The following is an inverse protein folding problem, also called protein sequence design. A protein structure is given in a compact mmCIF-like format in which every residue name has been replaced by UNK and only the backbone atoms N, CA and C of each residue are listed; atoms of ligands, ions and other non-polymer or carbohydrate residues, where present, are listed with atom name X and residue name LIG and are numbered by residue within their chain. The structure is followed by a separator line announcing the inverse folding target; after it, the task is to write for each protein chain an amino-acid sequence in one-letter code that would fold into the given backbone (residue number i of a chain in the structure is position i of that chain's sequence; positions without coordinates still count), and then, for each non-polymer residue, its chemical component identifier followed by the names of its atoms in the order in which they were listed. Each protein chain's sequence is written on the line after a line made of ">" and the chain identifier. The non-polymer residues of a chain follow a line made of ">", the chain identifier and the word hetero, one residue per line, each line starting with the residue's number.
data_IF_698521948114
#
_entry.id   IF_698521948114
#
_cell.length_a   1.000
_cell.length_b   1.000
_cell.length_c   1.000
_cell.angle_alpha   90.00
_cell.angle_beta   90.00
_cell.angle_gamma   90.00
#
_symmetry.space_group_name_H-M   'P 1'
#
loop_
_entity.id
_entity.type
_entity.pdbx_description
1 polymer ?
#
# COMPACT_ATOMS: atom_id res chain seq x y z
N UNK A 1 -24.05 12.03 10.35
CA UNK A 1 -23.52 13.31 10.74
C UNK A 1 -22.27 13.43 10.49
N UNK A 2 -21.92 14.06 9.39
CA UNK A 2 -20.62 14.84 8.92
C UNK A 2 -19.97 15.28 9.98
N UNK A 3 -18.78 14.03 10.17
CA UNK A 3 -17.90 14.63 11.33
C UNK A 3 -16.34 14.80 10.66
N UNK A 4 -16.80 16.51 9.71
CA UNK A 4 -16.04 17.10 8.71
C UNK A 4 -15.33 17.79 9.20
N UNK A 5 -14.46 17.10 10.81
CA UNK A 5 -13.13 17.94 11.20
C UNK A 5 -12.54 17.03 11.55
N UNK A 6 -11.40 16.78 10.68
CA UNK A 6 -10.52 16.30 10.62
C UNK A 6 -9.86 16.03 12.69
N UNK A 7 -9.81 14.88 12.76
CA UNK A 7 -9.28 15.45 14.65
C UNK A 7 -7.72 16.32 14.62
N UNK A 8 -7.21 16.90 15.31
CA UNK A 8 -6.03 17.74 15.69
C UNK A 8 -4.91 16.32 15.68
N UNK A 9 -3.45 16.32 15.03
CA UNK A 9 -2.35 16.01 15.54
C UNK A 9 -1.14 16.99 14.99
N UNK A 10 -0.08 16.37 15.13
CA UNK A 10 0.65 17.24 15.13
C UNK A 10 1.60 16.80 13.63
N UNK A 11 2.33 18.15 12.91
CA UNK A 11 2.35 17.44 11.05
C UNK A 11 4.13 17.51 11.33
N UNK A 12 4.93 16.60 10.96
CA UNK A 12 6.50 16.82 10.97
C UNK A 12 6.40 16.60 9.31
N UNK A 13 7.29 17.47 8.74
CA UNK A 13 7.72 17.52 7.56
C UNK A 13 9.78 17.31 7.46
N UNK A 14 10.13 16.15 8.00
CA UNK A 14 11.41 16.15 7.44
C UNK A 14 11.67 15.82 6.42
N UNK A 15 12.98 15.93 6.25
CA UNK A 15 13.94 16.09 4.29
C UNK A 15 14.86 15.20 4.47
N UNK A 16 14.96 14.44 5.22
CA UNK A 16 16.15 13.11 6.17
C UNK A 16 15.30 12.11 6.15
N UNK A 17 15.78 11.31 5.50
CA UNK A 17 15.31 9.60 6.14
C UNK A 17 15.28 9.36 7.33
N UNK A 18 16.91 9.50 7.82
CA UNK A 18 17.20 8.83 8.90
C UNK A 18 16.11 10.05 10.22
N UNK A 19 15.92 11.16 9.97
CA UNK A 19 15.17 11.89 10.77
C UNK A 19 13.24 11.43 10.70
N UNK A 20 12.85 10.90 9.66
CA UNK A 20 11.51 10.19 9.71
C UNK A 20 11.99 9.00 10.54
N UNK A 21 12.56 8.30 10.49
CA UNK A 21 12.75 6.95 11.38
C UNK A 21 13.35 7.30 12.77
N UNK A 22 13.62 8.61 13.11
CA UNK A 22 13.40 8.74 14.43
C UNK A 22 11.56 9.24 15.24
N UNK A 23 11.37 10.12 14.32
CA UNK A 23 9.68 10.40 14.44
C UNK A 23 9.09 8.86 14.29
N UNK A 24 9.10 8.02 13.52
CA UNK A 24 8.25 6.73 13.43
C UNK A 24 8.66 5.86 14.69
N UNK A 25 9.80 5.95 14.89
CA UNK A 25 10.54 5.34 16.56
C UNK A 25 9.54 6.05 17.86
N UNK A 26 9.52 7.28 17.82
CA UNK A 26 9.40 7.82 18.71
C UNK A 26 7.80 7.58 18.66
N UNK A 27 6.86 7.98 18.08
CA UNK A 27 5.80 7.87 18.04
C UNK A 27 5.03 6.68 17.92
N UNK A 28 5.90 5.54 17.22
CA UNK A 28 5.46 4.26 16.97
C UNK A 28 4.26 4.06 16.75
N UNK A 29 3.03 3.56 17.50
CA UNK A 29 1.77 3.32 16.74
C UNK A 29 1.05 4.51 16.78
N UNK A 30 1.39 5.46 17.32
CA UNK A 30 0.53 6.68 17.44
C UNK A 30 0.75 7.74 15.77
N UNK A 31 1.87 7.48 15.81
CA UNK A 31 2.61 8.21 14.52
C UNK A 31 2.18 7.31 13.46
N UNK A 32 1.77 8.13 12.11
CA UNK A 32 1.56 8.21 10.65
C UNK A 32 2.45 8.55 9.68
N UNK A 33 2.94 7.65 8.62
CA UNK A 33 3.60 8.03 7.95
C UNK A 33 2.39 8.13 6.66
N UNK A 34 2.71 9.55 6.08
CA UNK A 34 2.23 10.33 4.96
C UNK A 34 2.93 10.46 3.78
N UNK A 35 2.33 10.07 2.87
CA UNK A 35 2.67 10.56 1.00
C UNK A 35 1.95 10.91 0.66
N UNK A 36 0.76 10.09 -0.59
CA UNK A 36 0.33 10.59 -1.29
C UNK A 36 -1.19 11.45 -0.55
N UNK A 37 -1.30 10.94 0.54
CA UNK A 37 -2.62 10.75 1.56
C UNK A 37 -4.08 10.30 0.82
N UNK A 38 -4.42 9.82 -0.08
CA UNK A 38 -5.47 9.27 -0.70
C UNK A 38 -5.89 8.12 0.39
N UNK A 39 -5.61 7.40 0.54
CA UNK A 39 -5.86 6.81 1.41
C UNK A 39 -6.17 7.25 2.94
N UNK A 40 -4.81 7.30 3.44
CA UNK A 40 -4.74 8.15 4.96
C UNK A 40 -6.08 9.34 4.91
N UNK A 41 -6.01 10.42 4.41
CA UNK A 41 -7.06 11.47 4.55
C UNK A 41 -8.15 11.17 4.53
N UNK A 42 -8.83 9.76 3.70
CA UNK A 42 -10.38 9.49 3.74
C UNK A 42 -10.76 8.64 5.66
N UNK A 43 -9.24 8.02 5.67
CA UNK A 43 -9.35 7.75 7.46
C UNK A 43 -9.54 8.30 7.89
N UNK A 44 -8.92 9.77 7.99
CA UNK A 44 -8.81 10.78 8.97
C UNK A 44 -9.94 11.49 9.22
N UNK A 45 -10.39 11.93 7.92
CA UNK A 45 -11.77 12.74 7.62
C UNK A 45 -13.06 11.30 8.16
N UNK A 46 -12.90 10.17 7.90
CA UNK A 46 -14.17 9.44 8.07
C UNK A 46 -13.86 8.68 10.04
N UNK A 47 -12.98 9.36 10.55
CA UNK A 47 -12.50 9.24 11.88
C UNK A 47 -12.27 7.53 11.72
N UNK A 48 -11.52 7.22 11.37
CA UNK A 48 -11.39 5.31 11.59
C UNK A 48 -10.02 5.57 11.88
N UNK A 49 -9.19 6.42 11.66
CA UNK A 49 -7.60 6.32 12.14
C UNK A 49 -7.72 7.72 12.97
N UNK A 50 -6.52 7.38 14.24
CA UNK A 50 -6.52 8.81 15.12
C UNK A 50 -5.06 9.12 15.33
N UNK A 51 -3.98 9.13 14.85
CA UNK A 51 -2.77 8.88 14.68
C UNK A 51 -2.79 10.82 15.77
N UNK A 52 -1.53 10.41 16.10
CA UNK A 52 -0.98 11.53 17.39
C UNK A 52 -0.56 12.67 16.55
N UNK A 53 0.60 12.24 15.37
CA UNK A 53 1.55 12.32 14.99
C UNK A 53 1.45 12.21 13.31
N UNK A 54 1.54 12.94 12.18
CA UNK A 54 1.89 12.65 11.04
C UNK A 54 2.88 13.07 10.03
N UNK A 55 4.05 11.91 9.91
CA UNK A 55 4.97 12.36 9.42
C UNK A 55 4.73 12.21 8.15
N UNK A 56 4.91 13.58 7.20
CA UNK A 56 4.92 13.77 5.68
C UNK A 56 6.44 13.62 5.16
N UNK A 57 6.02 12.51 4.32
CA UNK A 57 6.98 12.24 3.03
C UNK A 57 7.70 12.81 2.37
N UNK A 58 6.94 13.44 1.83
CA UNK A 58 7.15 14.25 0.45
C UNK A 58 8.03 15.01 0.37
N UNK A 59 8.95 15.55 1.71
CA UNK A 59 10.03 16.40 1.59
C UNK A 59 11.26 15.25 1.76
N UNK A 60 11.30 14.06 1.54
CA UNK A 60 12.52 13.36 1.54
C UNK A 60 13.03 12.91 0.22
N UNK A 61 14.31 13.59 -0.02
CA UNK A 61 14.87 13.60 -0.67
C UNK A 61 15.72 11.71 -1.27
N UNK A 62 15.58 11.45 -2.57
CA UNK A 62 16.10 10.05 -2.75
C UNK A 62 14.94 8.64 -2.92
N UNK A 63 13.89 9.07 -2.11
CA UNK A 63 12.90 8.08 -2.11
C UNK A 63 11.64 8.31 -3.00
N UNK A 64 12.10 8.99 -3.86
CA UNK A 64 11.29 9.27 -5.47
C UNK A 64 12.07 8.45 -6.77
N UNK A 65 13.20 8.22 -6.77
CA UNK A 65 14.00 7.73 -8.14
C UNK A 65 14.05 6.21 -8.70
N UNK A 66 13.63 5.87 -10.07
CA UNK A 66 13.93 4.62 -10.21
C UNK A 66 15.39 4.80 -11.20
N UNK A 67 15.91 3.76 -10.80
CA UNK A 67 17.19 3.57 -10.80
C UNK A 67 17.61 2.11 -10.97
N UNK A 68 18.77 2.18 -12.12
CA UNK A 68 19.25 1.03 -12.38
C UNK A 68 20.39 0.26 -11.06
N UNK A 69 20.13 -0.95 -10.52
CA UNK A 69 21.34 -1.29 -9.78
C UNK A 69 21.68 -2.79 -10.79
N UNK A 70 22.65 -3.20 -10.32
CA UNK A 70 23.67 -4.39 -10.72
C UNK A 70 22.74 -5.72 -11.34
N UNK A 71 21.63 -5.96 -10.26
CA UNK A 71 20.71 -7.09 -9.91
C UNK A 71 19.19 -6.60 -10.50
N UNK A 72 19.13 -5.70 -11.33
CA UNK A 72 17.29 -4.98 -11.61
C UNK A 72 17.18 -3.76 -11.40
N UNK A 73 16.26 -3.41 -10.68
CA UNK A 73 15.66 -1.97 -10.70
C UNK A 73 15.34 -1.56 -9.00
N UNK A 74 15.61 -0.36 -8.76
CA UNK A 74 15.33 -0.24 -7.39
C UNK A 74 13.94 1.34 -8.07
N UNK A 75 13.19 0.85 -7.42
CA UNK A 75 11.98 2.15 -7.01
C UNK A 75 11.59 2.50 -5.64
N UNK A 76 12.55 4.29 -5.60
CA UNK A 76 11.96 4.63 -4.22
C UNK A 76 10.30 4.51 -3.68
N UNK A 77 10.13 4.40 -2.72
CA UNK A 77 8.82 4.29 -1.99
C UNK A 77 7.91 5.66 -2.57
N UNK A 78 8.21 6.74 -2.84
CA UNK A 78 7.66 7.81 -2.85
C UNK A 78 7.33 8.18 -4.17
N UNK A 79 8.13 7.59 -5.04
CA UNK A 79 8.05 7.13 -6.58
C UNK A 79 6.33 7.71 -6.95
N UNK A 80 5.76 8.58 -7.62
CA UNK A 80 4.42 7.90 -8.08
C UNK A 80 3.76 6.89 -8.71
N UNK A 81 2.55 6.77 -8.84
CA UNK A 81 1.82 5.84 -9.86
C UNK A 81 2.29 6.12 -11.14
N UNK A 82 1.80 7.23 -11.58
CA UNK A 82 2.01 8.37 -12.86
C UNK A 82 3.55 8.12 -13.10
N UNK A 83 4.52 8.33 -12.72
CA UNK A 83 6.05 8.24 -12.69
C UNK A 83 6.37 6.55 -13.54
N UNK A 84 5.95 5.91 -12.58
CA UNK A 84 5.91 4.34 -13.01
C UNK A 84 4.97 3.91 -14.31
N UNK A 85 3.98 4.72 -14.18
CA UNK A 85 3.43 4.25 -15.68
C UNK A 85 4.20 4.55 -17.20
N UNK A 86 4.72 5.55 -16.77
CA UNK A 86 5.16 6.55 -17.90
C UNK A 86 7.21 6.53 -18.13
N UNK A 87 7.35 5.80 -17.16
CA UNK A 87 9.14 5.25 -16.85
C UNK A 87 9.14 4.39 -18.39
N UNK A 88 9.91 4.98 -19.24
CA UNK A 88 10.32 4.38 -20.26
C UNK A 88 11.12 2.86 -19.89
N UNK A 89 12.25 2.76 -18.70
CA UNK A 89 12.84 1.29 -18.70
C UNK A 89 11.41 0.45 -17.76
N UNK A 90 10.76 1.17 -16.91
CA UNK A 90 9.82 -0.01 -16.66
C UNK A 90 8.90 -0.15 -17.48
N UNK A 91 8.56 0.20 -18.77
CA UNK A 91 7.50 0.26 -19.92
C UNK A 91 8.05 -0.50 -20.68
N UNK A 92 9.54 -0.89 -20.68
CA UNK A 92 10.52 -1.84 -21.72
C UNK A 92 10.66 -2.81 -20.81
N UNK A 93 11.10 -2.94 -19.61
CA UNK A 93 11.57 -4.29 -19.26
C UNK A 93 10.78 -4.85 -17.83
N UNK A 94 9.61 -3.95 -17.62
CA UNK A 94 8.99 -4.33 -16.13
C UNK A 94 7.83 -3.96 -16.57
N UNK A 95 7.03 -4.22 -17.81
CA UNK A 95 5.74 -3.65 -18.24
C UNK A 95 4.64 -3.91 -17.62
N UNK A 96 4.92 -5.20 -16.93
CA UNK A 96 3.55 -5.60 -15.83
C UNK A 96 3.50 -4.68 -14.61
N UNK A 97 4.39 -3.94 -14.39
CA UNK A 97 4.41 -2.91 -13.01
C UNK A 97 3.61 -1.73 -14.15
N UNK A 98 4.09 -1.26 -15.13
CA UNK A 98 3.64 -0.21 -15.39
C UNK A 98 2.23 -0.28 -15.82
N UNK A 99 2.09 -1.74 -16.39
CA UNK A 99 0.56 -1.92 -16.78
C UNK A 99 -0.24 -1.64 -15.49
N UNK A 100 -0.09 -2.72 -14.77
CA UNK A 100 -0.88 -2.61 -13.20
C UNK A 100 -1.01 -1.12 -12.51
N UNK A 101 0.13 -0.30 -12.65
CA UNK A 101 0.01 1.34 -11.97
C UNK A 101 -1.27 2.08 -12.85
N UNK A 102 -1.28 1.69 -14.09
CA UNK A 102 -2.05 2.63 -14.75
C UNK A 102 -3.73 1.91 -14.48
N UNK A 103 -3.54 0.89 -14.17
CA UNK A 103 -5.26 0.67 -13.42
C UNK A 103 -5.70 1.33 -12.30
N UNK A 104 -4.71 1.86 -11.69
CA UNK A 104 -5.03 2.18 -10.24
C UNK A 104 -5.80 3.53 -10.70
N UNK A 105 -6.92 3.27 -9.42
CA UNK A 105 -7.84 4.19 -9.81
C UNK A 105 -8.31 5.47 -10.68
N UNK A 106 -7.80 6.87 -10.43
CA UNK A 106 -7.86 8.02 -11.62
C UNK A 106 -6.52 8.49 -11.52
N UNK A 107 -6.56 9.10 -13.13
CA UNK A 107 -5.30 9.84 -13.18
C UNK A 107 -4.52 10.90 -11.98
N UNK A 108 -5.88 11.89 -11.69
CA UNK A 108 -5.67 12.76 -10.20
C UNK A 108 -4.83 12.22 -9.17
N UNK A 109 -5.67 10.36 -8.82
CA UNK A 109 -5.05 10.24 -7.70
C UNK A 109 -3.74 9.58 -8.04
N UNK A 110 -3.48 8.94 -8.83
CA UNK A 110 -2.11 8.58 -9.88
C UNK A 110 -0.96 9.61 -9.83
N UNK A 111 -1.32 10.72 -10.25
CA UNK A 111 -0.05 11.77 -10.49
C UNK A 111 0.47 12.14 -8.57
N UNK A 112 -0.34 11.51 -7.36
CA UNK A 112 -0.02 12.09 -6.19
C UNK A 112 0.23 10.80 -5.51
N UNK A 113 -0.51 10.24 -5.72
CA UNK A 113 -0.73 8.36 -4.89
C UNK A 113 0.94 7.66 -5.11
N UNK A 114 1.75 7.69 -3.81
CA UNK A 114 3.13 6.77 -4.80
C UNK A 114 2.63 5.40 -4.54
N UNK A 115 3.92 4.92 -4.96
CA UNK A 115 3.58 3.42 -5.19
C UNK A 115 4.21 2.60 -3.57
N UNK A 116 4.49 3.07 -2.67
CA UNK A 116 4.88 2.47 -1.22
C UNK A 116 3.47 2.79 -0.30
N UNK A 117 2.66 4.40 -0.68
CA UNK A 117 1.28 4.31 -0.25
C UNK A 117 0.51 3.45 -1.13
N UNK A 118 0.40 3.07 -2.20
CA UNK A 118 -0.47 1.98 -2.81
C UNK A 118 -0.24 0.71 -2.41
N UNK A 119 1.02 -0.05 -1.89
CA UNK A 119 1.48 -1.25 -1.38
C UNK A 119 1.14 -1.36 0.01
N UNK A 120 0.72 -0.08 1.11
CA UNK A 120 0.80 -0.19 2.62
C UNK A 120 -0.92 0.22 2.60
N UNK A 121 -1.42 0.32 1.17
CA UNK A 121 -3.09 1.31 1.59
C UNK A 121 -4.08 0.11 2.24
N UNK A 122 -4.85 0.70 3.33
CA UNK A 122 -5.71 -0.14 3.93
C UNK A 122 -6.89 -0.94 3.18
N UNK A 123 -7.55 -1.83 3.60
CA UNK A 123 -8.71 -2.66 3.27
C UNK A 123 -9.51 -1.71 3.12
N UNK A 124 -10.54 -2.02 2.18
CA UNK A 124 -11.61 -1.60 1.52
C UNK A 124 -12.88 -2.18 2.00
N UNK A 125 -13.04 -3.43 2.95
CA UNK A 125 -14.22 -3.83 3.77
C UNK A 125 -15.63 -2.79 3.60
N UNK A 126 -16.79 -2.53 3.45
CA UNK A 126 -17.69 -1.94 3.59
C UNK A 126 -18.02 -1.52 5.01
N UNK A 127 -17.68 -2.80 6.04
CA UNK A 127 -18.34 -2.59 7.21
C UNK A 127 -16.96 -2.08 7.79
N UNK A 128 -15.47 -2.58 8.02
CA UNK A 128 -14.67 -2.05 8.75
C UNK A 128 -14.49 -0.13 8.65
N UNK A 129 -14.58 -0.02 7.22
CA UNK A 129 -14.64 1.12 6.70
C UNK A 129 -16.13 2.31 7.26
N UNK A 130 -17.06 1.53 7.36
CA UNK A 130 -18.05 2.14 7.97
C UNK A 130 -18.17 2.18 9.83
N UNK A 131 -16.76 1.54 10.60
CA UNK A 131 -16.43 1.76 11.63
C UNK A 131 -17.16 1.19 12.38
N UNK A 132 -18.04 -0.34 12.48
CA UNK A 132 -18.35 -1.24 12.83
C UNK A 132 -17.24 -2.19 14.04
N UNK A 133 -17.00 -2.57 14.94
CA UNK A 133 -16.16 -3.25 15.87
C UNK A 133 -15.79 -4.60 15.48
N UNK A 134 -15.47 -4.91 13.70
CA UNK A 134 -14.77 -5.63 13.22
C UNK A 134 -13.40 -5.86 14.06
N UNK A 135 -13.39 -7.79 13.53
CA UNK A 135 -12.06 -8.06 13.98
C UNK A 135 -10.74 -7.45 13.49
N UNK A 136 -10.89 -6.76 12.57
CA UNK A 136 -9.68 -5.83 11.63
C UNK A 136 -9.73 -4.54 12.72
N UNK A 137 -10.32 -4.08 13.19
CA UNK A 137 -10.94 -2.82 13.78
C UNK A 137 -10.57 -2.98 15.31
N UNK A 138 -10.56 -4.03 16.18
CA UNK A 138 -10.12 -4.64 17.03
C UNK A 138 -11.40 -5.11 17.78
N UNK A 139 -11.97 -5.31 17.25
CA UNK A 139 -13.49 -5.87 17.71
C UNK A 139 -13.63 -7.49 17.56
N UNK A 140 -14.78 -8.41 17.93
CA UNK A 140 -14.14 -9.77 18.18
C UNK A 140 -15.71 -10.49 16.97
N UNK A 141 -16.09 -9.96 16.00
CA UNK A 141 -16.52 -10.03 15.02
C UNK A 141 -16.29 -9.95 13.61
N UNK A 142 -16.39 -10.81 12.56
CA UNK A 142 -16.72 -10.26 11.13
C UNK A 142 -17.93 -9.83 10.10
N UNK A 143 -18.22 -8.90 10.24
CA UNK A 143 -19.62 -8.64 9.59
C UNK A 143 -19.36 -9.27 8.10
N UNK A 144 -18.64 -9.51 7.16
CA UNK A 144 -18.47 -9.73 5.88
C UNK A 144 -18.25 -11.68 5.82
N UNK A 145 -18.15 -12.04 7.27
CA UNK A 145 -18.45 -13.90 7.09
C UNK A 145 -19.46 -14.14 7.69
N UNK A 146 -20.58 -13.09 7.97
CA UNK A 146 -21.86 -13.87 8.77
C UNK A 146 -22.74 -14.25 7.31
N UNK A 147 -23.50 -15.63 7.90
CA UNK A 147 -24.10 -16.36 6.50
C UNK A 147 -24.66 -15.76 5.78
N UNK A 148 -25.92 -14.49 6.03
CA UNK A 148 -26.28 -13.30 5.27
C UNK A 148 -25.54 -11.83 4.91
N UNK A 149 -23.86 -12.31 5.46
CA UNK A 149 -23.30 -10.79 4.66
C UNK A 149 -23.48 -10.87 3.42
N UNK A 150 -23.37 -9.12 3.19
CA UNK A 150 -22.86 -8.74 1.34
C UNK A 150 -21.34 -8.65 1.74
N UNK A 151 -20.84 -9.84 0.92
CA UNK A 151 -18.88 -10.02 0.82
C UNK A 151 -18.91 -10.23 -0.48
N UNK A 152 -19.20 -10.30 -1.51
CA UNK A 152 -19.27 -10.42 -2.84
C UNK A 152 -17.34 -9.75 -3.02
N UNK A 153 -17.48 -8.63 -2.62
CA UNK A 153 -16.12 -7.78 -3.25
C UNK A 153 -15.17 -8.60 -2.12
N UNK A 154 -15.01 -9.62 -0.98
CA UNK A 154 -14.52 -10.18 0.14
C UNK A 154 -13.20 -11.81 -0.69
N UNK A 155 -12.41 -12.01 -0.11
CA UNK A 155 -11.35 -13.19 -0.39
C UNK A 155 -12.28 -14.01 -0.23
N UNK A 156 -11.99 -15.06 -1.12
CA UNK A 156 -11.99 -16.44 -1.44
C UNK A 156 -10.82 -17.29 -1.02
N UNK A 157 -9.88 -16.74 -1.04
CA UNK A 157 -8.71 -17.54 -0.41
C UNK A 157 -7.74 -17.06 0.82
N UNK A 158 -6.76 -17.72 1.90
CA UNK A 158 -6.52 -16.72 2.42
C UNK A 158 -7.17 -16.16 3.64
N UNK A 159 -8.26 -16.86 3.73
CA UNK A 159 -8.92 -16.15 4.78
C UNK A 159 -8.68 -16.64 6.49
N UNK A 160 -9.10 -16.03 7.61
CA UNK A 160 -9.01 -16.10 8.64
C UNK A 160 -10.03 -15.37 9.70
N UNK A 161 -10.93 -15.58 9.72
CA UNK A 161 -12.00 -15.07 10.84
C UNK A 161 -12.38 -13.49 9.98
N UNK A 162 -11.40 -12.75 9.73
CA UNK A 162 -11.68 -11.65 8.66
C UNK A 162 -11.34 -11.84 7.21
N UNK A 163 -12.34 -11.66 6.59
CA UNK A 163 -12.23 -12.28 4.52
C UNK A 163 -12.12 -10.65 3.83
N UNK A 164 -11.28 -9.68 4.27
CA UNK A 164 -10.55 -8.59 3.69
C UNK A 164 -9.39 -8.44 3.00
N UNK A 165 -9.66 -8.23 1.65
CA UNK A 165 -8.81 -7.76 0.77
C UNK A 165 -7.92 -6.92 0.55
N UNK A 166 -6.32 -7.10 0.23
CA UNK A 166 -5.12 -6.29 -0.34
C UNK A 166 -6.00 -5.23 -1.47
N UNK A 167 -6.34 -4.42 -1.61
CA UNK A 167 -6.94 -3.36 -3.09
C UNK A 167 -6.04 -2.90 -3.94
N UNK A 168 -4.65 -3.38 -3.53
CA UNK A 168 -3.29 -2.79 -4.44
C UNK A 168 -3.39 -3.65 -5.74
N UNK A 169 -3.36 -3.17 -7.06
CA UNK A 169 -3.17 -3.98 -8.36
C UNK A 169 -1.90 -4.06 -8.42
N UNK A 170 -1.05 -3.02 -8.40
CA UNK A 170 0.85 -3.12 -7.79
C UNK A 170 1.34 -3.94 -7.12
N UNK A 171 0.23 -4.57 -5.80
CA UNK A 171 1.01 -5.43 -5.28
C UNK A 171 1.01 -6.65 -5.96
N UNK A 172 0.02 -6.97 -6.90
CA UNK A 172 -0.30 -8.26 -7.20
C UNK A 172 1.15 -8.92 -8.85
N UNK A 173 1.35 -7.39 -9.01
CA UNK A 173 1.87 -7.46 -10.02
C UNK A 173 3.86 -6.88 -9.63
N UNK A 174 3.99 -6.60 -8.62
CA UNK A 174 5.20 -6.80 -7.99
C UNK A 174 5.28 -8.59 -7.20
N UNK A 175 4.36 -8.63 -6.62
CA UNK A 175 4.46 -10.36 -6.17
C UNK A 175 4.81 -11.43 -7.37
N UNK A 176 4.36 -11.09 -8.66
CA UNK A 176 4.72 -11.66 -9.14
C UNK A 176 5.87 -11.63 -10.25
N UNK A 177 6.84 -10.55 -9.88
CA UNK A 177 7.92 -9.83 -10.60
C UNK A 177 8.72 -10.17 -9.40
N UNK A 178 8.64 -11.25 -8.42
CA UNK A 178 9.40 -11.61 -7.43
C UNK A 178 10.52 -10.01 -6.87
N UNK A 179 9.69 -9.10 -6.29
CA UNK A 179 9.84 -8.19 -5.97
C UNK A 179 10.91 -7.99 -4.64
N UNK A 180 11.16 -7.39 -3.99
CA UNK A 180 12.17 -7.16 -2.80
C UNK A 180 11.46 -5.63 -2.77
N UNK A 181 10.97 -6.06 -1.17
CA UNK A 181 10.53 -4.65 -0.40
C UNK A 181 11.55 -4.31 0.87
N UNK A 182 12.35 -3.26 0.56
CA UNK A 182 13.57 -2.91 1.45
C UNK A 182 12.78 -1.63 2.51
N UNK A 183 12.77 -2.65 3.87
CA UNK A 183 12.33 -1.73 4.82
C UNK A 183 13.53 -1.28 6.10
N UNK A 184 13.00 -0.03 6.43
CA UNK A 184 13.92 0.85 6.92
C UNK A 184 13.34 1.15 8.51
N UNK A 185 14.32 0.98 9.78
CA UNK A 185 13.91 1.69 11.34
C UNK A 185 15.28 2.21 11.63
N UNK A 186 14.86 2.86 12.73
CA UNK A 186 15.97 3.05 13.98
C UNK A 186 16.62 1.96 13.90
N UNK A 187 16.47 0.76 14.05
CA UNK A 187 17.37 -0.33 14.14
C UNK A 187 18.21 -0.98 13.03
N UNK A 188 18.19 -0.50 12.12
CA UNK A 188 18.68 -0.67 10.34
C UNK A 188 17.42 -0.39 8.82
N UNK A 189 18.09 -1.39 8.27
CA UNK A 189 17.52 -1.74 7.28
C UNK A 189 17.24 -3.39 7.17
N UNK A 190 15.97 -4.17 6.57
CA UNK A 190 15.49 -5.51 6.01
C UNK A 190 14.95 -5.53 4.74
N UNK A 191 15.22 -6.35 4.26
CA UNK A 191 14.62 -6.75 2.88
C UNK A 191 13.68 -7.88 2.63
N UNK A 192 12.29 -7.74 2.25
CA UNK A 192 11.52 -9.32 2.37
C UNK A 192 11.51 -9.17 1.14
N UNK A 193 10.95 -10.35 0.72
CA UNK A 193 10.06 -10.57 -0.59
C UNK A 193 8.74 -9.74 -0.88
N UNK A 194 8.23 -9.29 -1.68
CA UNK A 194 6.63 -9.08 -2.00
C UNK A 194 6.14 -10.51 -1.55
N UNK A 195 5.89 -11.65 -1.82
CA UNK A 195 4.82 -12.44 -1.18
C UNK A 195 4.83 -12.76 0.00
N UNK A 196 6.24 -12.39 0.86
CA UNK A 196 5.65 -12.00 2.09
C UNK A 196 5.57 -10.58 2.99
N UNK A 197 5.65 -9.45 1.99
CA UNK A 197 5.72 -8.24 2.65
C UNK A 197 3.93 -8.64 3.05
N UNK A 198 2.69 -8.52 2.31
CA UNK A 198 1.56 -8.99 2.79
C UNK A 198 1.24 -9.87 3.49
N UNK A 199 0.26 -9.74 4.59
CA UNK A 199 0.24 -10.37 5.65
C UNK A 199 -1.18 -11.02 5.59
N UNK A 200 -1.39 -12.66 5.90
CA UNK A 200 -2.55 -13.43 6.10
C UNK A 200 -3.05 -12.77 7.26
N UNK A 201 -4.79 -12.76 7.40
CA UNK A 201 -5.17 -12.34 9.12
C UNK A 201 -5.11 -13.76 9.63
N UNK A 202 -4.49 -14.95 9.18
CA UNK A 202 -4.05 -15.68 10.47
C UNK A 202 -2.94 -14.97 11.38
N UNK A 203 -2.06 -14.02 10.50
CA UNK A 203 -0.91 -14.23 11.07
C UNK A 203 -0.96 -12.60 12.33
N UNK A 204 -1.93 -11.37 11.69
CA UNK A 204 -2.27 -10.28 12.48
C UNK A 204 -3.33 -9.88 11.44
N UNK A 205 -4.87 -10.06 12.04
CA UNK A 205 -6.14 -10.06 11.54
C UNK A 205 -5.88 -8.24 11.77
N UNK A 206 -4.92 -7.19 12.21
CA UNK A 206 -5.51 -6.09 12.27
C UNK A 206 -4.61 -5.10 11.12
N UNK A 207 -3.48 -5.51 10.34
CA UNK A 207 -2.54 -5.37 9.41
C UNK A 207 -2.51 -5.84 8.04
N UNK A 208 -2.02 -4.72 7.28
CA UNK A 208 -2.32 -5.57 5.39
C UNK A 208 -1.02 -6.24 4.99
N UNK A 209 0.31 -5.59 6.08
CA UNK A 209 1.82 -5.88 5.60
C UNK A 209 2.54 -6.03 6.81
N UNK A 210 3.60 -6.90 6.92
CA UNK A 210 4.51 -6.81 7.89
C UNK A 210 5.29 -5.39 8.58
N UNK A 211 4.73 -4.36 8.25
CA UNK A 211 5.29 -3.26 8.86
C UNK A 211 5.16 -3.08 9.94
N UNK A 212 5.98 -2.96 11.09
CA UNK A 212 5.56 -2.59 12.36
C UNK A 212 5.67 -0.98 12.39
N UNK A 213 4.59 -0.41 13.13
CA UNK A 213 4.57 0.51 13.47
C UNK A 213 6.16 2.09 13.37
N UNK A 214 7.41 1.50 13.62
CA UNK A 214 8.14 2.45 13.64
C UNK A 214 9.15 2.07 12.01
N UNK A 215 8.61 1.30 10.94
CA UNK A 215 9.14 0.95 10.22
C UNK A 215 8.71 1.55 9.19
N UNK A 216 9.66 2.23 7.74
CA UNK A 216 9.41 2.88 6.96
C UNK A 216 9.61 1.74 5.46
N UNK A 217 8.57 1.65 4.61
CA UNK A 217 9.43 1.21 3.35
C UNK A 217 9.54 2.23 2.47
N UNK A 218 10.65 2.49 2.13
CA UNK A 218 11.97 3.01 1.53
C UNK A 218 11.86 3.21 -0.11
N UNK A 219 11.78 1.25 -0.65
CA UNK A 219 12.04 1.32 -1.69
C UNK A 219 11.41 -0.60 -2.49
N UNK A 220 11.17 -0.29 -3.60
CA UNK A 220 10.80 -1.65 -3.81
C UNK A 220 12.23 -2.01 -5.28
N UNK A 221 12.80 -3.31 -5.28
CA UNK A 221 13.84 -4.23 -6.04
C UNK A 221 12.65 -5.10 -6.68
N UNK A 222 13.00 -4.57 -7.95
CA UNK A 222 12.72 -5.93 -9.34
C UNK A 222 13.75 -6.32 -9.88
N UNK A 223 13.80 -7.78 -9.65
CA UNK A 223 15.26 -8.59 -10.12
C UNK A 223 15.47 -8.68 -11.57
N UNK A 224 16.62 -8.57 -12.14
CA UNK A 224 16.92 -8.62 -13.71
C UNK A 224 16.37 -9.60 -14.40
N UNK A 225 15.85 -10.80 -13.63
CA UNK A 225 15.25 -12.15 -14.04
C UNK A 225 13.96 -11.92 -15.04
N UNK A 226 13.79 -10.84 -14.82
CA UNK A 226 12.39 -10.27 -15.37
C UNK A 226 12.29 -9.38 -16.81
N UNK A 227 13.57 -9.02 -16.53
CA UNK A 227 13.99 -8.17 -18.34
C UNK A 227 13.92 -8.71 -19.40
N UNK A 228 12.56 -8.02 -20.04
CA UNK A 228 12.03 -8.92 -21.71
C UNK A 228 11.40 -10.07 -21.23
N UNK A 229 10.90 -10.22 -20.03
CA UNK A 229 9.81 -11.31 -19.83
C UNK A 229 8.37 -10.82 -20.55
N UNK A 230 7.87 -11.92 -21.15
CA UNK A 230 6.24 -11.65 -21.70
C UNK A 230 5.45 -11.68 -20.36
N UNK A 231 4.23 -10.62 -20.48
CA UNK A 231 3.33 -10.47 -19.38
C UNK A 231 2.12 -10.49 -19.46
N UNK A 232 1.39 -10.43 -18.86
CA UNK A 232 -0.28 -10.45 -19.16
C UNK A 232 -0.51 -10.08 -17.40
N UNK A 233 -1.55 -8.80 -17.81
CA UNK A 233 -1.90 -7.99 -16.71
C UNK A 233 -3.57 -7.82 -17.23
N UNK A 234 -4.37 -8.60 -15.91
CA UNK A 234 -5.85 -8.44 -16.03
C UNK A 234 -6.49 -7.80 -15.03
N UNK A 235 -7.89 -6.82 -15.29
CA UNK A 235 -8.57 -6.15 -13.88
C UNK A 235 -10.04 -6.36 -14.14
N UNK A 236 -10.25 -7.29 -13.57
CA UNK A 236 -11.97 -7.68 -14.03
C UNK A 236 -12.61 -6.52 -13.03
N UNK A 237 -13.77 -6.01 -13.50
CA UNK A 237 -14.09 -4.79 -12.84
C UNK A 237 -16.03 -5.03 -12.44
N UNK A 238 -16.65 -4.06 -12.34
CA UNK A 238 -17.97 -3.55 -12.35
C UNK A 238 -17.93 -2.52 -13.74
N UNK A 239 -16.89 -1.93 -13.61
CA UNK A 239 -17.00 -0.63 -14.72
C UNK A 239 -15.60 -0.48 -14.97
N UNK A 240 -15.71 -0.41 -16.37
CA UNK A 240 -14.87 -0.39 -17.28
C UNK A 240 -13.33 0.60 -16.74
N UNK A 241 -13.71 1.62 -15.51
CA UNK A 241 -12.69 2.77 -15.06
C UNK A 241 -13.13 3.14 -13.56
N UNK A 242 -12.04 3.76 -13.02
CA UNK A 242 -12.25 4.33 -11.83
C UNK A 242 -12.76 2.78 -10.39
N UNK A 243 -12.25 1.82 -10.74
CA UNK A 243 -13.39 0.52 -9.62
C UNK A 243 -11.92 0.05 -9.31
N UNK A 244 -12.08 -0.52 -8.12
CA UNK A 244 -11.05 -1.65 -7.24
C UNK A 244 -11.61 -2.51 -8.30
N UNK A 245 -10.77 -3.85 -8.14
CA UNK A 245 -10.92 -5.27 -8.71
C UNK A 245 -11.90 -5.98 -8.33
N UNK A 246 -12.44 -6.84 -9.16
CA UNK A 246 -12.83 -8.14 -8.43
C UNK A 246 -12.03 -8.70 -8.33
N UNK A 247 -11.42 -9.43 -9.41
CA UNK A 247 -10.74 -10.12 -9.67
C UNK A 247 -9.36 -9.41 -10.56
N UNK A 248 -7.89 -9.69 -10.14
CA UNK A 248 -7.06 -8.81 -10.94
C UNK A 248 -6.25 -10.38 -11.23
N UNK A 249 -5.64 -10.27 -12.65
CA UNK A 249 -4.19 -11.64 -12.53
C UNK A 249 -3.04 -10.78 -13.14
N UNK A 250 -1.88 -11.07 -12.44
CA UNK A 250 -0.75 -10.65 -13.14
C UNK A 250 0.14 -12.04 -13.55
N UNK A 251 0.67 -12.28 -14.21
CA UNK A 251 1.94 -13.49 -14.65
C UNK A 251 2.87 -12.97 -16.11
#
# INVERSE_FOLDING_TARGET
>A
MMKDMIPGFELFQPTEVESALELLDRFGKDGWALAGGYDSLDWFKNRGKHPEAVIDLQGLAGLNRIVEIPNGIEIGALTTLTEIEHSQIIREHFGLLAEAASKVASPQIRNAGTLGGNLCQDARCWYYRYGVSCYRAGGNTCYASAPDALNREHALFGVNRCVAVTPSDTAVALVALDAEMVIRNSGGERIINAEHFFMEPSSDITRMTVLEPSDLLTAIRIPNTWIDADFYFEKVTDRNSWDFALVSIAS
#
